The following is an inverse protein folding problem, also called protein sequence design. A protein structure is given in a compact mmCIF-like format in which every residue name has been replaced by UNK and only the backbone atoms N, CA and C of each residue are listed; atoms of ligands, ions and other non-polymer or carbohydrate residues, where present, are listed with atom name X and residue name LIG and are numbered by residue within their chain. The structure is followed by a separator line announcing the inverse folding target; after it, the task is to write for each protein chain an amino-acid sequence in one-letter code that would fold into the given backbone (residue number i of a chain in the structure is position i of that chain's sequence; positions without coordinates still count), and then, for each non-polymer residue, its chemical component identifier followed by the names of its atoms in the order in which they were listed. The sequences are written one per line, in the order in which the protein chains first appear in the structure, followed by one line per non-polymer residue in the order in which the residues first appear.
data_IF_666652734170
#
_entry.id   IF_666652734170
#
_cell.length_a   1.000
_cell.length_b   1.000
_cell.length_c   1.000
_cell.angle_alpha   90.00
_cell.angle_beta   90.00
_cell.angle_gamma   90.00
#
_symmetry.space_group_name_H-M   'P 1'
#
loop_
_entity.id
_entity.type
_entity.pdbx_description
1 polymer ?
#
# COMPACT_ATOMS: atom_id res chain seq x y z
N UNK A 1 5.29 1.41 8.92
CA UNK A 1 5.00 2.74 8.72
C UNK A 1 3.45 3.63 9.11
N UNK A 2 3.77 4.66 9.47
CA UNK A 2 2.15 5.39 9.09
C UNK A 2 2.09 5.62 10.88
N UNK A 3 2.85 6.65 11.39
CA UNK A 3 2.90 7.46 12.83
C UNK A 3 1.78 8.60 12.44
N UNK A 4 1.42 8.73 13.83
CA UNK A 4 0.50 9.80 13.74
C UNK A 4 0.96 11.23 13.21
N UNK A 5 1.82 11.51 13.53
CA UNK A 5 2.49 12.48 13.70
C UNK A 5 2.88 12.51 11.81
N UNK A 6 3.13 11.69 10.95
CA UNK A 6 2.98 11.46 9.49
C UNK A 6 1.56 12.17 8.89
N UNK A 7 0.70 11.56 9.86
CA UNK A 7 -0.73 12.00 8.85
C UNK A 7 -0.93 13.46 9.02
N UNK A 8 -1.10 13.99 7.42
CA UNK A 8 -1.43 15.40 6.95
C UNK A 8 -2.41 15.89 7.84
N UNK A 9 -2.36 17.04 8.58
CA UNK A 9 -3.38 18.13 8.73
C UNK A 9 -4.38 17.69 7.87
N UNK A 10 -4.94 18.13 6.21
CA UNK A 10 -5.80 18.33 5.89
C UNK A 10 -6.36 16.99 5.41
N UNK A 11 -6.01 16.39 5.66
CA UNK A 11 -6.70 14.45 5.87
C UNK A 11 -7.22 14.23 7.11
N UNK A 12 -6.43 14.73 8.27
CA UNK A 12 -6.85 14.20 9.54
C UNK A 12 -8.12 15.32 10.18
N UNK A 13 -8.19 16.37 9.62
CA UNK A 13 -9.72 17.49 9.32
C UNK A 13 -10.70 16.70 8.74
N UNK A 14 -10.24 15.72 7.54
CA UNK A 14 -11.25 14.94 6.64
C UNK A 14 -11.89 14.10 7.12
N UNK A 15 -11.02 13.34 7.71
CA UNK A 15 -11.22 12.45 8.57
C UNK A 15 -12.21 12.21 9.95
N UNK A 16 -11.90 13.32 10.81
CA UNK A 16 -12.81 13.85 11.67
C UNK A 16 -13.97 14.65 11.11
N UNK A 17 -14.39 14.98 10.26
CA UNK A 17 -15.40 15.53 9.74
C UNK A 17 -16.41 14.79 9.17
N UNK A 18 -15.60 13.40 8.63
CA UNK A 18 -16.38 12.46 7.77
C UNK A 18 -17.64 11.59 8.69
N UNK A 19 -18.86 11.90 8.17
CA UNK A 19 -20.04 11.30 8.70
C UNK A 19 -20.12 9.86 9.15
N UNK A 20 -19.75 8.93 8.05
CA UNK A 20 -19.03 7.85 8.00
C UNK A 20 -18.09 7.28 7.33
N UNK A 21 -17.12 6.57 8.11
CA UNK A 21 -15.66 6.05 7.87
C UNK A 21 -15.65 4.53 8.06
N UNK A 22 -15.18 4.18 6.65
CA UNK A 22 -15.40 2.86 6.44
C UNK A 22 -13.66 2.67 6.37
N UNK A 23 -12.70 2.13 7.26
CA UNK A 23 -11.13 1.68 7.30
C UNK A 23 -10.74 0.36 6.80
N UNK A 24 -9.97 0.42 6.17
CA UNK A 24 -9.24 -0.98 5.72
C UNK A 24 -9.27 -2.47 6.92
N UNK A 25 -8.48 -1.71 7.67
CA UNK A 25 -8.13 -2.85 8.85
C UNK A 25 -7.93 -1.62 9.96
N UNK A 26 -8.38 -1.87 11.65
CA UNK A 26 -7.93 -1.19 13.08
C UNK A 26 -6.70 -1.96 13.18
N UNK A 27 -5.38 -2.26 12.62
CA UNK A 27 -4.23 -2.79 12.77
C UNK A 27 -3.28 -1.59 12.10
N UNK A 28 -3.80 -0.46 12.76
CA UNK A 28 -2.99 1.03 12.48
C UNK A 28 -2.80 1.68 13.68
N UNK A 29 -1.79 2.27 13.92
CA UNK A 29 -1.53 3.14 15.39
C UNK A 29 -2.27 4.88 14.97
N UNK A 30 -2.48 4.88 13.88
CA UNK A 30 -3.26 6.59 13.90
C UNK A 30 -4.46 6.24 14.07
N UNK A 31 -5.26 4.92 14.06
CA UNK A 31 -6.79 4.76 14.09
C UNK A 31 -6.79 4.50 15.55
N UNK A 32 -5.79 3.65 16.57
CA UNK A 32 -6.32 4.10 17.78
C UNK A 32 -6.08 5.51 18.53
N UNK A 33 -5.22 5.99 18.08
CA UNK A 33 -5.37 7.64 19.00
C UNK A 33 -6.88 8.44 18.28
N UNK A 34 -6.97 8.29 16.82
CA UNK A 34 -8.35 8.51 16.76
C UNK A 34 -9.30 8.29 17.01
N UNK A 35 -9.32 7.14 17.52
CA UNK A 35 -10.60 6.20 17.84
C UNK A 35 -10.72 6.58 19.64
N UNK A 36 -9.32 7.09 20.41
CA UNK A 36 -9.23 7.75 21.68
C UNK A 36 -9.67 8.98 21.51
N UNK A 37 -9.65 10.05 20.60
CA UNK A 37 -10.54 11.30 19.94
C UNK A 37 -12.28 11.35 20.35
N UNK A 38 -12.82 9.69 19.82
CA UNK A 38 -13.95 9.92 19.63
C UNK A 38 -14.44 9.90 18.08
N UNK A 39 -13.60 9.46 17.61
CA UNK A 39 -13.99 9.01 16.31
C UNK A 39 -14.18 7.61 15.72
N UNK A 40 -15.30 7.64 15.24
CA UNK A 40 -16.01 5.88 14.89
C UNK A 40 -16.03 5.90 13.54
N UNK A 41 -15.75 4.46 12.97
CA UNK A 41 -15.38 4.00 12.15
C UNK A 41 -16.05 2.35 11.87
N UNK A 42 -16.04 1.90 10.64
CA UNK A 42 -16.27 0.29 10.68
C UNK A 42 -14.89 0.03 10.03
N UNK A 43 -14.54 -1.34 10.54
CA UNK A 43 -13.25 -1.76 9.57
C UNK A 43 -14.33 -3.24 8.69
N UNK A 44 -13.00 -3.26 7.89
CA UNK A 44 -13.27 -4.58 6.87
C UNK A 44 -12.57 -5.69 7.36
N UNK A 45 -11.63 -5.99 8.55
CA UNK A 45 -11.03 -7.00 8.78
C UNK A 45 -11.76 -8.56 8.94
N UNK A 46 -13.30 -7.81 9.25
CA UNK A 46 -14.02 -9.56 8.58
C UNK A 46 -14.25 -10.24 7.77
N UNK A 47 -14.08 -8.72 6.66
CA UNK A 47 -13.89 -9.23 4.77
C UNK A 47 -12.75 -10.43 5.06
N UNK A 48 -11.55 -10.34 5.14
CA UNK A 48 -10.58 -10.50 5.55
C UNK A 48 -10.08 -11.67 5.67
N UNK A 49 -10.91 -12.33 6.88
CA UNK A 49 -10.91 -13.16 7.61
C UNK A 49 -12.19 -14.35 6.70
N UNK A 50 -12.59 -14.03 6.13
CA UNK A 50 -13.88 -14.77 5.80
C UNK A 50 -13.35 -15.67 4.11
N UNK A 51 -12.68 -14.94 3.64
CA UNK A 51 -11.56 -15.08 2.45
C UNK A 51 -10.59 -16.01 1.96
N UNK A 52 -10.81 -17.25 1.66
CA UNK A 52 -9.00 -17.57 1.40
C UNK A 52 -8.28 -17.05 0.31
N UNK A 53 -8.50 -16.37 -0.61
CA UNK A 53 -7.86 -15.27 -1.08
C UNK A 53 -8.18 -13.73 -1.41
N UNK A 54 -7.05 -12.91 -1.73
CA UNK A 54 -7.26 -11.16 -1.66
C UNK A 54 -8.15 -10.77 -2.89
N UNK A 55 -7.92 -11.52 -3.91
CA UNK A 55 -8.99 -11.07 -4.94
C UNK A 55 -10.32 -11.05 -4.45
N UNK A 56 -11.07 -11.82 -3.82
CA UNK A 56 -12.61 -11.64 -3.38
C UNK A 56 -12.85 -10.65 -2.38
N UNK A 57 -11.86 -10.56 -1.94
CA UNK A 57 -11.80 -9.42 -0.45
C UNK A 57 -11.81 -7.84 -1.02
N UNK A 58 -11.22 -7.76 -2.18
CA UNK A 58 -11.13 -6.70 -2.51
C UNK A 58 -12.20 -6.58 -3.05
N UNK A 59 -13.07 -7.10 -3.94
CA UNK A 59 -14.35 -6.95 -4.59
C UNK A 59 -15.45 -6.75 -3.64
N UNK A 60 -15.42 -7.53 -2.84
CA UNK A 60 -16.81 -7.77 -2.00
C UNK A 60 -16.58 -6.05 -1.00
N UNK A 61 -15.25 -6.06 -0.55
CA UNK A 61 -14.84 -4.11 0.46
C UNK A 61 -15.57 -3.17 -0.98
N UNK A 62 -15.26 -2.97 -2.32
CA UNK A 62 -15.91 -2.13 -3.32
C UNK A 62 -17.04 -2.29 -3.21
N UNK A 63 -17.79 -3.47 -3.54
CA UNK A 63 -19.34 -3.37 -3.26
C UNK A 63 -20.05 -2.72 -2.22
N UNK A 64 -20.06 -3.33 -1.27
CA UNK A 64 -20.33 -2.83 0.16
C UNK A 64 -19.92 -1.43 0.66
N UNK A 65 -19.03 -0.74 -0.12
CA UNK A 65 -18.75 0.72 -0.38
C UNK A 65 -19.40 1.47 -1.47
N UNK A 66 -19.53 0.86 -2.61
CA UNK A 66 -20.55 1.24 -3.33
C UNK A 66 -22.07 1.19 -3.05
N UNK A 67 -22.28 0.45 -2.25
CA UNK A 67 -23.51 -0.37 -1.77
C UNK A 67 -23.81 1.11 -0.61
N UNK A 68 -23.19 1.15 0.26
CA UNK A 68 -22.90 2.25 1.30
C UNK A 68 -23.47 3.45 0.58
N UNK A 69 -23.12 4.25 -0.50
CA UNK A 69 -23.33 5.30 -1.12
C UNK A 69 -24.25 5.73 -1.41
N UNK A 70 -25.73 4.90 -1.99
CA UNK A 70 -26.86 4.83 -1.92
C UNK A 70 -27.75 5.44 -0.77
N UNK A 71 -27.65 5.47 0.50
CA UNK A 71 -27.67 5.99 1.65
C UNK A 71 -26.87 7.09 2.44
N UNK A 72 -25.46 7.22 2.19
CA UNK A 72 -25.13 8.78 2.86
C UNK A 72 -23.71 8.81 1.83
N UNK A 73 -23.04 10.09 1.84
CA UNK A 73 -21.82 9.94 1.48
C UNK A 73 -20.42 9.45 2.71
N UNK A 74 -19.88 8.30 1.96
CA UNK A 74 -19.08 7.65 3.05
C UNK A 74 -17.30 8.00 2.70
N UNK A 75 -16.69 7.93 3.75
CA UNK A 75 -15.31 8.07 3.09
C UNK A 75 -14.82 6.92 3.75
N UNK A 76 -13.43 6.23 2.73
CA UNK A 76 -12.83 4.74 3.00
C UNK A 76 -11.24 5.43 3.11
N UNK A 77 -10.84 4.85 4.15
CA UNK A 77 -9.63 4.96 4.34
C UNK A 77 -8.48 3.62 4.42
N UNK A 78 -7.19 4.01 3.77
CA UNK A 78 -6.71 3.25 3.38
C UNK A 78 -5.31 3.66 4.09
N UNK A 79 -4.30 2.97 4.89
CA UNK A 79 -3.03 2.88 4.98
C UNK A 79 -2.43 3.24 3.90
N UNK A 80 -1.68 4.43 3.76
CA UNK A 80 -0.42 5.30 2.54
C UNK A 80 -1.22 5.76 2.25
N UNK A 81 -0.54 5.63 0.73
CA UNK A 81 -1.59 6.87 -0.32
C UNK A 81 -2.45 5.70 -1.23
N UNK A 82 -3.85 6.25 -1.40
CA UNK A 82 -4.70 5.19 -1.66
C UNK A 82 -4.99 4.72 -3.28
N UNK A 83 -3.70 5.28 -3.94
CA UNK A 83 -3.60 5.31 -5.43
C UNK A 83 -2.25 4.08 -5.44
N UNK A 84 -1.50 3.85 -4.70
CA UNK A 84 -0.01 3.24 -4.30
C UNK A 84 -0.35 1.53 -3.97
N UNK A 85 -0.70 0.68 -4.98
CA UNK A 85 -1.01 -0.72 -4.62
C UNK A 85 -1.77 -1.22 -3.87
N UNK A 86 -3.18 -0.49 -4.31
CA UNK A 86 -4.63 -0.59 -3.40
C UNK A 86 -5.45 -1.47 -4.57
N UNK A 87 -5.69 -2.30 -4.55
CA UNK A 87 -6.68 -2.77 -5.59
C UNK A 87 -7.72 -2.49 -5.38
N UNK A 88 -8.39 -2.57 -3.91
CA UNK A 88 -9.91 -1.84 -3.42
C UNK A 88 -9.69 -0.31 -3.97
N UNK A 89 -9.10 0.35 -3.94
CA UNK A 89 -9.11 1.91 -5.03
C UNK A 89 -9.54 1.61 -6.23
N UNK A 90 -8.63 0.87 -6.93
CA UNK A 90 -8.85 0.59 -8.31
C UNK A 90 -10.00 0.25 -8.82
N UNK A 91 -10.70 -0.57 -8.08
CA UNK A 91 -11.89 -1.08 -8.51
C UNK A 91 -13.15 -0.18 -8.04
N UNK A 92 -13.07 0.78 -7.32
CA UNK A 92 -13.75 1.96 -6.84
C UNK A 92 -13.52 3.30 -8.47
N UNK A 93 -12.33 3.26 -8.94
CA UNK A 93 -12.12 3.89 -9.80
C UNK A 93 -12.57 3.83 -11.06
N UNK A 94 -12.76 2.25 -10.89
CA UNK A 94 -13.44 1.23 -12.43
C UNK A 94 -15.18 1.60 -12.05
N UNK A 95 -15.53 1.55 -11.16
CA UNK A 95 -16.93 1.62 -10.43
C UNK A 95 -17.43 3.03 -10.45
N UNK A 96 -16.72 4.19 -10.67
CA UNK A 96 -16.62 5.96 -10.99
C UNK A 96 -16.65 6.45 -12.40
N UNK A 97 -16.23 5.17 -13.20
CA UNK A 97 -15.60 5.80 -14.83
C UNK A 97 -16.97 5.13 -14.97
N UNK A 98 -17.92 3.99 -14.73
CA UNK A 98 -19.05 3.27 -14.96
C UNK A 98 -20.15 4.07 -14.81
N UNK A 99 -19.80 5.18 -14.24
CA UNK A 99 -20.84 5.84 -13.30
C UNK A 99 -21.62 5.55 -12.19
N UNK A 100 -21.52 4.51 -11.49
CA UNK A 100 -21.89 3.96 -10.47
C UNK A 100 -21.73 4.72 -9.09
N UNK A 101 -20.31 5.50 -8.96
CA UNK A 101 -20.14 6.33 -7.62
C UNK A 101 -19.76 7.61 -8.29
N UNK A 102 -19.62 8.59 -7.23
CA UNK A 102 -18.64 9.70 -7.72
C UNK A 102 -17.72 9.76 -7.01
N UNK A 103 -16.09 9.01 -7.20
CA UNK A 103 -15.11 9.16 -6.51
C UNK A 103 -14.14 10.20 -6.30
N UNK A 104 -13.80 11.03 -4.94
CA UNK A 104 -13.01 11.59 -4.72
C UNK A 104 -12.17 10.87 -4.06
N UNK A 105 -10.67 11.23 -4.66
CA UNK A 105 -9.48 10.64 -3.64
C UNK A 105 -9.25 11.77 -3.24
N UNK A 106 -8.59 11.80 -2.35
CA UNK A 106 -8.16 12.32 -1.40
C UNK A 106 -6.61 11.80 -0.84
N UNK A 107 -5.57 12.64 -0.92
CA UNK A 107 -4.21 12.52 -0.56
C UNK A 107 -4.08 11.63 0.16
N UNK A 108 -2.63 11.30 0.33
CA UNK A 108 -2.49 10.50 1.27
C UNK A 108 -0.67 10.70 1.45
N UNK A 109 0.21 10.01 2.42
CA UNK A 109 1.60 9.92 2.28
C UNK A 109 1.78 8.37 1.61
N UNK A 110 2.77 8.67 0.56
CA UNK A 110 3.21 7.42 -0.24
C UNK A 110 4.16 7.08 0.84
N UNK A 111 5.05 5.77 0.71
CA UNK A 111 5.83 4.37 1.47
C UNK A 111 7.31 5.76 0.62
N UNK A 112 7.04 6.31 -0.97
CA UNK A 112 8.26 6.28 -1.66
C UNK A 112 8.79 7.55 -0.98
N UNK A 113 8.60 8.63 -0.35
CA UNK A 113 8.82 9.53 0.07
C UNK A 113 9.93 8.90 1.14
N UNK A 114 9.50 7.96 2.38
CA UNK A 114 10.41 7.73 3.37
C UNK A 114 11.27 6.65 2.84
N UNK A 115 11.21 5.93 1.79
CA UNK A 115 12.21 4.96 0.99
C UNK A 115 12.88 5.94 0.31
N UNK A 116 12.94 6.55 -0.26
CA UNK A 116 14.08 7.62 -1.01
C UNK A 116 14.79 8.85 0.26
N UNK A 117 14.34 8.53 1.33
CA UNK A 117 14.72 9.05 2.49
C UNK A 117 15.98 7.96 3.17
N UNK A 118 15.24 6.87 3.11
CA UNK A 118 16.17 5.68 4.28
C UNK A 118 17.11 4.97 3.47
N UNK A 119 17.18 5.04 1.57
CA UNK A 119 17.92 4.86 0.81
C UNK A 119 18.80 5.76 0.53
N UNK A 120 18.57 6.85 0.87
CA UNK A 120 19.38 7.97 0.17
C UNK A 120 19.70 8.16 -0.95
N UNK A 121 18.49 7.99 -2.08
CA UNK A 121 18.52 8.32 -3.24
C UNK A 121 17.44 8.94 -3.64
N UNK A 122 18.34 9.58 -4.87
CA UNK A 122 17.47 11.02 -5.43
C UNK A 122 16.31 10.11 -6.73
N UNK A 123 15.62 10.63 -6.50
CA UNK A 123 14.37 10.25 -7.66
C UNK A 123 14.69 10.72 -9.02
N UNK A 124 15.08 12.33 -9.05
CA UNK A 124 15.60 12.32 -10.04
C UNK A 124 16.68 12.08 -11.06
N UNK A 125 17.23 10.54 -10.40
CA UNK A 125 18.36 9.53 -10.96
C UNK A 125 17.09 9.35 -12.09
N UNK A 126 15.86 8.86 -11.60
CA UNK A 126 15.19 8.16 -12.60
C UNK A 126 15.04 6.98 -11.54
N UNK A 127 13.43 6.48 -10.99
CA UNK A 127 13.48 5.34 -10.77
C UNK A 127 12.34 4.83 -11.24
N UNK A 128 12.25 3.25 -11.11
CA UNK A 128 10.67 2.67 -11.36
C UNK A 128 10.13 2.03 -10.12
N UNK A 129 8.89 1.70 -10.01
CA UNK A 129 8.12 1.53 -8.81
C UNK A 129 7.37 0.13 -9.79
N UNK A 130 7.87 -1.14 -9.51
CA UNK A 130 7.09 -2.73 -9.54
C UNK A 130 5.66 -3.56 -8.73
N UNK A 131 5.29 -3.60 -9.19
CA UNK A 131 4.36 -4.95 -8.52
C UNK A 131 5.00 -6.36 -8.61
N UNK A 132 5.92 -6.60 -7.50
CA UNK A 132 6.22 -7.74 -6.97
C UNK A 132 5.84 -9.27 -7.83
N UNK A 133 4.46 -9.40 -7.51
CA UNK A 133 3.69 -10.32 -7.97
C UNK A 133 3.42 -9.93 -9.80
N UNK A 134 3.95 -9.60 -10.62
CA UNK A 134 3.56 -9.21 -11.89
C UNK A 134 4.23 -8.52 -12.72
N UNK A 135 5.58 -8.17 -12.47
CA UNK A 135 6.75 -8.19 -13.29
C UNK A 135 7.47 -8.15 -13.91
N UNK A 136 7.71 -8.04 -15.71
CA UNK A 136 8.84 -8.71 -15.77
C UNK A 136 9.84 -8.11 -16.27
N UNK A 137 11.48 -8.68 -16.33
CA UNK A 137 12.77 -8.11 -16.35
C UNK A 137 12.97 -7.72 -17.58
N UNK A 138 11.62 -7.64 -18.92
CA UNK A 138 11.64 -7.19 -20.58
C UNK A 138 11.63 -5.82 -20.25
N UNK A 139 10.60 -5.54 -19.50
CA UNK A 139 10.33 -4.10 -19.23
C UNK A 139 10.71 -3.26 -18.14
N UNK A 140 11.54 -3.75 -17.45
CA UNK A 140 12.93 -2.79 -16.75
C UNK A 140 13.80 -2.23 -17.20
N UNK A 141 14.05 -0.84 -17.16
CA UNK A 141 15.56 0.10 -17.28
C UNK A 141 16.40 -0.29 -16.19
N UNK A 142 17.46 -1.17 -16.34
CA UNK A 142 18.55 -1.57 -15.56
C UNK A 142 19.32 -0.23 -14.98
N UNK A 143 19.21 1.15 -15.22
CA UNK A 143 20.11 2.49 -15.33
C UNK A 143 18.98 3.30 -14.41
N UNK A 144 17.93 2.99 -13.81
CA UNK A 144 17.23 3.32 -12.68
C UNK A 144 16.89 2.64 -11.54
N UNK A 145 16.99 3.51 -10.22
CA UNK A 145 16.53 2.28 -9.09
C UNK A 145 15.22 1.66 -9.16
N UNK A 146 15.48 0.45 -9.26
CA UNK A 146 14.02 -0.54 -9.10
C UNK A 146 13.77 -0.55 -7.72
N UNK A 147 12.42 0.01 -7.19
CA UNK A 147 11.29 -0.55 -6.04
C UNK A 147 10.47 -1.22 -6.05
N UNK A 148 10.56 -2.40 -5.44
CA UNK A 148 9.63 -3.42 -5.67
C UNK A 148 8.58 -3.69 -4.71
N UNK A 149 7.09 -3.55 -5.02
CA UNK A 149 6.18 -3.48 -4.33
C UNK A 149 5.70 -4.34 -3.78
N UNK A 150 4.52 -4.77 -2.97
CA UNK A 150 3.64 -6.10 -2.64
C UNK A 150 5.10 -7.23 -2.39
N UNK A 151 5.61 -7.05 -1.90
CA UNK A 151 6.44 -8.39 -1.34
C UNK A 151 6.69 -8.60 0.12
N UNK A 152 5.07 -9.69 0.31
CA UNK A 152 4.87 -9.61 1.80
C UNK A 152 4.84 -11.02 2.10
N UNK A 153 5.32 -11.86 1.63
CA UNK A 153 5.52 -13.31 1.97
C UNK A 153 6.92 -13.86 1.55
N UNK A 154 7.12 -15.08 2.07
CA UNK A 154 8.69 -15.98 1.21
C UNK A 154 8.23 -16.46 0.15
N UNK A 155 6.94 -16.54 -0.53
CA UNK A 155 6.37 -16.68 -1.90
C UNK A 155 6.74 -15.63 -3.15
N UNK A 156 5.99 -14.50 -2.66
CA UNK A 156 6.14 -13.54 -3.20
C UNK A 156 7.20 -13.18 -3.40
N UNK A 157 8.79 -12.94 -2.52
CA UNK A 157 10.14 -12.88 -2.20
C UNK A 157 11.01 -13.99 -3.65
N UNK A 158 10.08 -15.21 -3.60
CA UNK A 158 10.33 -16.52 -4.56
C UNK A 158 10.25 -15.87 -5.52
N UNK A 159 9.23 -15.40 -6.13
CA UNK A 159 8.86 -14.83 -7.01
C UNK A 159 9.64 -13.77 -7.81
N UNK A 160 9.80 -12.76 -7.00
CA UNK A 160 10.77 -11.79 -7.14
C UNK A 160 12.25 -12.05 -7.32
N UNK A 161 12.44 -13.01 -6.52
CA UNK A 161 13.91 -13.39 -6.85
C UNK A 161 14.71 -14.01 -7.97
N UNK A 162 13.47 -15.15 -8.31
CA UNK A 162 13.38 -15.76 -9.88
C UNK A 162 13.44 -14.97 -10.70
N UNK A 163 12.62 -14.24 -10.77
CA UNK A 163 12.45 -12.97 -11.89
C UNK A 163 14.07 -11.75 -12.39
N UNK A 164 14.31 -11.58 -11.00
CA UNK A 164 15.81 -10.49 -11.28
C UNK A 164 16.58 -11.72 -11.00
N UNK A 165 16.52 -12.45 -11.27
CA UNK A 165 17.94 -13.61 -11.59
C UNK A 165 17.95 -14.07 -12.88
N UNK A 166 17.12 -13.80 -13.66
CA UNK A 166 16.83 -13.63 -15.32
C UNK A 166 18.14 -12.52 -15.93
N UNK A 167 18.49 -11.66 -15.41
CA UNK A 167 19.49 -10.77 -15.75
C UNK A 167 20.39 -10.23 -14.51
N UNK A 168 20.06 -10.76 -13.86
CA UNK A 168 20.80 -10.25 -12.69
C UNK A 168 21.83 -11.47 -11.85
N UNK A 169 23.28 -11.50 -11.49
CA UNK A 169 23.77 -12.25 -11.08
C UNK A 169 23.06 -12.70 -9.62
N UNK A 170 23.01 -13.83 -9.24
CA UNK A 170 22.62 -14.28 -7.71
C UNK A 170 23.37 -13.55 -6.38
N UNK A 171 24.48 -13.15 -6.69
CA UNK A 171 25.29 -12.50 -5.20
C UNK A 171 24.75 -11.02 -5.58
N UNK A 172 24.30 -10.72 -6.77
CA UNK A 172 23.28 -8.97 -6.66
C UNK A 172 23.17 -8.53 -5.30
N UNK A 173 23.55 -7.74 -4.82
CA UNK A 173 22.77 -7.19 -3.71
C UNK A 173 21.71 -6.26 -3.84
N UNK A 174 20.66 -6.76 -3.08
CA UNK A 174 19.53 -6.58 -2.73
C UNK A 174 18.75 -6.14 -1.41
N UNK A 175 18.33 -4.95 -1.33
CA UNK A 175 18.33 -4.39 0.29
C UNK A 175 16.77 -4.48 0.34
N UNK A 176 16.49 -5.14 1.98
CA UNK A 176 15.00 -5.31 2.24
C UNK A 176 14.91 -4.20 2.87
N UNK A 177 13.83 -3.20 2.89
CA UNK A 177 13.49 -2.38 4.05
C UNK A 177 11.74 -2.51 4.49
N UNK A 178 12.56 -2.15 5.95
CA UNK A 178 11.23 -2.45 6.54
C UNK A 178 10.66 -1.45 7.56
N UNK A 179 9.26 -0.63 7.28
CA UNK A 179 8.94 -0.13 8.05
C UNK A 179 9.40 1.59 7.78
N UNK A 180 10.47 2.13 6.77
CA UNK A 180 10.68 3.08 6.39
C UNK A 180 9.96 4.28 7.07
N UNK A 181 11.02 5.13 7.55
CA UNK A 181 10.40 6.54 7.93
C UNK A 181 9.89 6.60 9.52
N UNK A 182 9.99 5.25 10.14
CA UNK A 182 9.36 5.60 10.98
C UNK A 182 10.57 4.79 12.28
N UNK A 183 10.27 4.58 13.60
CA UNK A 183 10.95 3.67 14.37
C UNK A 183 11.13 2.49 14.42
N UNK A 184 10.85 1.91 13.81
CA UNK A 184 11.13 0.58 13.29
C UNK A 184 11.71 0.13 11.85
N UNK A 185 12.47 1.16 11.52
CA UNK A 185 13.07 1.64 9.69
C UNK A 185 14.22 0.72 10.42
N UNK A 186 13.87 -0.38 9.26
CA UNK A 186 15.40 -1.47 9.31
C UNK A 186 15.70 -1.80 7.39
N UNK A 187 16.99 -1.70 7.08
CA UNK A 187 17.47 -1.94 6.10
C UNK A 187 18.18 -3.52 5.80
N UNK A 188 18.02 -4.18 5.26
CA UNK A 188 18.69 -5.35 5.61
C UNK A 188 19.16 -5.42 3.97
N UNK A 189 20.28 -5.42 3.58
CA UNK A 189 21.33 -5.82 1.83
C UNK A 189 21.66 -7.56 2.08
N UNK A 190 21.36 -8.08 1.23
CA UNK A 190 21.16 -9.49 1.35
C UNK A 190 21.86 -9.68 -0.59
N UNK A 191 22.58 -10.94 -0.72
CA UNK A 191 22.46 -11.41 -1.92
C UNK A 191 21.22 -11.97 -2.77
N UNK A 192 20.98 -11.87 -3.84
CA UNK A 192 19.73 -11.65 -4.27
C UNK A 192 19.32 -13.04 -4.17
N UNK A 193 19.80 -14.08 -3.88
CA UNK A 193 19.39 -15.93 -3.70
C UNK A 193 19.51 -16.26 -2.20
N UNK A 194 19.66 -14.64 -1.55
CA UNK A 194 18.84 -14.84 -0.06
C UNK A 194 17.32 -14.06 0.18
N UNK A 195 17.17 -13.30 -0.48
CA UNK A 195 15.82 -12.36 -0.52
C UNK A 195 14.54 -13.65 0.21
N UNK A 196 13.88 -14.81 -0.21
CA UNK A 196 13.40 -15.66 0.09
C UNK A 196 13.77 -16.13 1.83
N UNK A 197 14.74 -16.02 1.97
CA UNK A 197 15.29 -16.35 3.43
C UNK A 197 15.52 -15.30 4.51
N UNK A 198 14.92 -14.00 3.89
CA UNK A 198 15.02 -13.08 5.00
C UNK A 198 13.62 -11.77 5.91
#
# INVERSE_FOLDING_TARGET
AGDFNQLQMGVYKKLKAARKLYVRTVDHPVLEELSAEGLQFESFDAVYEKHNSFQPVYEEIAEKLVAATANEDVMYAVPGHPLVAEQTVQLLIAAADEGKVKLVIEGGQSFLDPIFGALKIDPIEGFQLLDGTSFSMHDINMRQHILIAQVYDTFSASEVKLTLMEKYDDEYPVTVVTAAGSSQEKLVTVPLYELDQS
#
